data_IF_544992213410
#
_entry.id   IF_544992213410
#
_cell.length_a   1.000
_cell.length_b   1.000
_cell.length_c   1.000
_cell.angle_alpha   90.00
_cell.angle_beta   90.00
_cell.angle_gamma   90.00
#
_symmetry.space_group_name_H-M   'P 1'
#
loop_
_entity.id
_entity.type
_entity.pdbx_description
1 polymer ?
#
# COMPACT_ATOMS: atom_id res chain seq x y z
N UNK A 1 -6.81 14.22 4.09
CA UNK A 1 -7.41 13.17 3.20
C UNK A 1 -6.64 11.46 3.73
N UNK A 2 -7.58 10.60 3.73
CA UNK A 2 -7.14 9.19 4.41
C UNK A 2 -6.87 8.76 3.61
N UNK A 3 -4.98 8.27 3.87
CA UNK A 3 -4.00 7.97 3.00
C UNK A 3 -4.26 6.12 2.46
N UNK A 4 -5.13 5.85 3.57
CA UNK A 4 -5.45 4.10 2.96
C UNK A 4 -6.09 4.18 1.77
N UNK A 5 -7.11 5.17 1.33
CA UNK A 5 -7.86 5.14 0.41
C UNK A 5 -7.40 5.57 -0.91
N UNK A 6 -6.40 5.69 -1.02
CA UNK A 6 -5.10 6.06 -2.09
C UNK A 6 -4.62 5.16 -3.22
N UNK A 7 -4.83 4.03 -1.76
CA UNK A 7 -3.71 2.62 -2.25
C UNK A 7 -4.93 1.45 -3.26
N UNK A 8 -4.81 1.52 -4.34
CA UNK A 8 -5.59 1.00 -5.14
C UNK A 8 -4.89 -0.39 -5.28
N UNK A 9 -5.56 -1.71 -5.25
CA UNK A 9 -5.27 -3.42 -5.54
C UNK A 9 -5.10 -3.31 -6.95
N UNK A 10 -4.04 -3.41 -7.70
CA UNK A 10 -3.45 -3.34 -8.83
C UNK A 10 -3.54 -4.43 -9.87
N UNK A 11 -4.28 -5.44 -9.18
CA UNK A 11 -4.80 -6.45 -9.69
C UNK A 11 -5.98 -6.80 -9.96
N UNK A 12 -7.10 -5.62 -9.39
CA UNK A 12 -8.10 -5.87 -9.60
C UNK A 12 -9.12 -5.44 -10.51
N UNK A 13 -9.82 -5.86 -11.38
CA UNK A 13 -10.17 -6.15 -12.44
C UNK A 13 -11.61 -5.01 -12.96
N UNK A 14 -11.82 -4.80 -12.09
CA UNK A 14 -13.55 -3.69 -12.05
C UNK A 14 -12.82 -2.40 -11.27
N UNK A 15 -11.75 -1.91 -12.34
CA UNK A 15 -11.77 -0.44 -12.02
C UNK A 15 -12.08 0.41 -13.60
N UNK A 16 -12.67 1.80 -13.19
CA UNK A 16 -12.78 2.90 -14.13
C UNK A 16 -11.95 3.83 -14.04
N UNK A 17 -10.31 3.35 -13.44
CA UNK A 17 -9.52 4.33 -12.96
C UNK A 17 -8.32 3.55 -14.05
N UNK A 18 -7.42 4.14 -14.25
CA UNK A 18 -5.98 3.87 -14.68
C UNK A 18 -4.76 3.96 -13.85
N UNK A 19 -3.88 3.11 -13.21
CA UNK A 19 -3.21 2.91 -12.46
C UNK A 19 -2.21 2.53 -12.56
N UNK A 20 -1.01 2.72 -11.38
CA UNK A 20 0.33 1.72 -11.48
C UNK A 20 0.37 0.72 -10.94
N UNK A 21 0.70 -0.58 -11.93
CA UNK A 21 1.11 -1.47 -11.35
C UNK A 21 2.03 -1.85 -10.54
N UNK A 22 3.04 -0.83 -10.17
CA UNK A 22 4.38 -1.57 -9.02
C UNK A 22 4.59 -0.57 -8.19
N UNK A 23 3.30 0.45 -8.21
CA UNK A 23 2.81 1.31 -6.60
C UNK A 23 1.50 1.48 -6.25
N UNK A 24 0.28 0.50 -6.91
CA UNK A 24 -0.72 0.50 -6.26
C UNK A 24 -1.31 2.44 -6.59
N UNK A 25 -0.81 3.05 -6.86
CA UNK A 25 -1.23 4.46 -7.37
C UNK A 25 -2.71 4.98 -8.36
N UNK A 26 -3.80 5.53 -8.29
CA UNK A 26 -4.34 6.07 -9.02
C UNK A 26 -3.26 7.33 -9.81
N UNK A 27 -3.62 7.20 -10.76
CA UNK A 27 -2.90 7.86 -12.27
C UNK A 27 -3.80 9.48 -11.81
N UNK A 28 -2.86 10.30 -12.00
CA UNK A 28 -3.77 11.80 -11.89
C UNK A 28 -4.48 12.19 -13.52
N UNK A 29 -5.94 12.43 -13.55
CA UNK A 29 -6.76 12.33 -14.34
C UNK A 29 -6.19 13.18 -15.89
N UNK A 30 -5.74 14.08 -15.67
CA UNK A 30 -4.79 14.61 -16.93
C UNK A 30 -3.99 13.86 -17.80
N UNK A 31 -3.29 13.55 -16.90
CA UNK A 31 -2.49 12.53 -17.55
C UNK A 31 -2.90 10.84 -18.00
N UNK A 32 -3.95 10.51 -17.03
CA UNK A 32 -5.27 9.24 -17.70
C UNK A 32 -5.78 9.54 -18.90
N UNK A 33 -6.32 10.73 -19.10
CA UNK A 33 -7.24 11.56 -20.10
C UNK A 33 -6.36 11.33 -21.28
N UNK A 34 -5.11 11.89 -21.42
CA UNK A 34 -3.98 12.27 -22.24
C UNK A 34 -3.22 10.83 -23.04
N UNK A 35 -3.42 9.53 -21.84
CA UNK A 35 -2.80 8.50 -21.87
C UNK A 35 -3.53 6.91 -22.88
N UNK A 36 -4.74 7.78 -22.68
CA UNK A 36 -6.40 6.97 -23.26
C UNK A 36 -6.97 7.83 -25.06
N UNK A 37 -6.30 8.76 -24.50
CA UNK A 37 -6.19 9.45 -26.10
C UNK A 37 -5.13 9.63 -27.32
N UNK A 38 -4.50 8.99 -26.89
CA UNK A 38 -3.06 8.97 -27.54
C UNK A 38 -2.67 8.47 -28.66
N UNK A 39 -3.42 7.45 -29.08
CA UNK A 39 -3.53 6.70 -30.00
C UNK A 39 -4.44 7.23 -31.45
N UNK A 40 -5.74 8.43 -30.83
CA UNK A 40 -6.55 8.64 -31.85
C UNK A 40 -5.84 10.14 -31.75
N UNK A 41 -5.33 10.93 -30.74
CA UNK A 41 -4.59 12.26 -31.18
C UNK A 41 -3.27 11.85 -32.47
N UNK A 42 -2.45 10.59 -32.26
CA UNK A 42 -1.69 10.52 -33.01
C UNK A 42 -2.26 9.98 -34.36
N UNK A 43 -3.24 9.30 -34.44
CA UNK A 43 -4.56 9.25 -35.82
C UNK A 43 -4.65 10.71 -36.07
N UNK A 44 -4.94 11.52 -36.23
CA UNK A 44 -5.60 12.76 -36.03
C UNK A 44 -4.63 13.87 -36.79
N UNK A 45 -3.56 13.39 -36.27
CA UNK A 45 -1.84 14.50 -36.59
C UNK A 45 -1.58 13.68 -37.85
N UNK A 46 -1.47 11.96 -38.37
CA UNK A 46 -0.97 11.34 -39.17
C UNK A 46 -2.36 11.95 -40.51
N UNK A 47 -3.40 12.18 -40.52
CA UNK A 47 -4.31 12.26 -41.36
C UNK A 47 -4.10 13.68 -41.70
N UNK A 48 -3.77 14.63 -40.86
CA UNK A 48 -3.59 15.71 -40.81
C UNK A 48 -2.35 16.51 -41.92
N UNK A 49 -1.62 15.49 -41.87
CA UNK A 49 0.25 15.44 -42.21
C UNK A 49 -0.05 14.95 -43.83
N UNK A 50 -1.06 13.64 -43.92
CA UNK A 50 -0.86 13.60 -45.20
C UNK A 50 -2.11 14.35 -45.92
N UNK A 51 -3.24 14.88 -45.75
CA UNK A 51 -4.28 15.29 -46.32
C UNK A 51 -3.35 17.40 -46.67
N UNK A 52 -2.41 17.71 -45.76
CA UNK A 52 -2.27 19.38 -45.92
C UNK A 52 -0.84 19.35 -46.72
N UNK A 53 0.09 17.82 -46.90
CA UNK A 53 1.66 18.07 -46.83
C UNK A 53 1.80 16.97 -48.13
N UNK A 54 0.82 16.03 -48.73
CA UNK A 54 0.89 15.47 -49.50
C UNK A 54 -0.31 14.79 -50.45
N UNK A 55 -1.53 15.71 -50.29
CA UNK A 55 -2.60 15.97 -50.97
C UNK A 55 -2.42 17.26 -51.50
N UNK A 56 -2.98 18.49 -50.73
CA UNK A 56 -3.25 19.67 -50.88
C UNK A 56 -2.00 20.57 -51.02
N UNK A 57 -0.89 19.56 -50.44
CA UNK A 57 0.66 20.52 -50.91
C UNK A 57 0.51 22.38 -50.14
N UNK A 58 -0.72 22.27 -49.01
CA UNK A 58 -0.30 23.94 -48.67
C UNK A 58 0.75 24.21 -48.07
N UNK A 59 1.40 23.07 -47.29
CA UNK A 59 2.67 23.30 -46.35
C UNK A 59 3.80 22.28 -46.86
N UNK A 60 5.09 23.35 -47.02
CA UNK A 60 6.07 22.44 -47.89
C UNK A 60 6.35 21.37 -47.19
N UNK A 61 6.64 19.91 -47.54
CA UNK A 61 7.00 18.75 -47.04
C UNK A 61 8.13 18.80 -45.94
N UNK A 62 9.07 19.63 -46.28
CA UNK A 62 10.10 19.63 -45.15
C UNK A 62 9.74 20.81 -44.18
N UNK A 63 8.69 21.03 -43.67
CA UNK A 63 8.97 22.24 -42.83
C UNK A 63 8.40 21.35 -41.28
N UNK A 64 9.24 21.94 -40.46
CA UNK A 64 8.66 21.19 -38.93
C UNK A 64 7.78 20.77 -38.46
N UNK A 65 7.52 19.50 -37.68
CA UNK A 65 6.03 19.30 -37.50
C UNK A 65 5.99 19.52 -35.61
N UNK A 66 4.99 20.12 -35.61
CA UNK A 66 5.17 20.33 -34.35
C UNK A 66 4.49 19.11 -33.00
N UNK A 67 5.47 18.99 -32.23
CA UNK A 67 5.32 18.01 -31.14
C UNK A 67 3.91 17.98 -30.32
N UNK A 68 3.21 16.82 -30.62
CA UNK A 68 1.88 17.35 -29.53
C UNK A 68 2.37 17.02 -28.23
N UNK A 69 1.98 17.64 -27.82
CA UNK A 69 2.33 18.26 -25.60
C UNK A 69 1.19 17.36 -25.06
N UNK A 70 1.36 15.84 -25.14
CA UNK A 70 0.71 15.16 -24.25
C UNK A 70 1.56 14.69 -23.36
N UNK A 71 0.83 14.47 -22.13
CA UNK A 71 1.71 14.30 -20.79
C UNK A 71 1.25 12.78 -20.83
N UNK A 72 2.45 12.18 -20.35
CA UNK A 72 2.69 10.72 -20.44
C UNK A 72 3.09 10.75 -18.57
N UNK A 73 3.16 8.87 -18.42
CA UNK A 73 3.87 8.73 -16.93
C UNK A 73 5.11 9.19 -16.42
N UNK A 74 6.09 9.51 -17.46
CA UNK A 74 7.00 10.76 -17.13
C UNK A 74 7.06 11.90 -16.54
N UNK A 75 5.76 12.73 -17.18
CA UNK A 75 5.00 14.24 -16.52
C UNK A 75 4.45 14.24 -15.37
N UNK A 76 4.36 12.76 -14.90
CA UNK A 76 3.90 12.49 -13.44
C UNK A 76 5.18 13.11 -12.81
N UNK A 77 5.35 14.33 -12.18
CA UNK A 77 6.74 14.53 -10.97
C UNK A 77 6.94 13.55 -10.43
N UNK A 78 8.23 12.95 -10.63
CA UNK A 78 8.32 11.89 -9.92
C UNK A 78 8.96 12.66 -8.30
N UNK A 79 8.46 11.70 -7.42
CA UNK A 79 8.11 11.94 -6.40
C UNK A 79 9.88 11.66 -6.07
N UNK A 80 10.89 12.47 -6.15
CA UNK A 80 11.97 12.81 -5.65
C UNK A 80 12.75 13.79 -5.69
N UNK A 81 12.06 14.22 -4.20
CA UNK A 81 13.90 14.62 -3.22
C UNK A 81 13.27 15.32 -2.26
N UNK A 82 12.75 14.42 -1.31
CA UNK A 82 12.93 14.92 0.30
C UNK A 82 14.37 14.59 0.99
N UNK A 83 14.76 16.63 0.32
CA UNK A 83 15.95 17.18 1.17
C UNK A 83 15.81 17.02 2.83
N UNK A 84 15.84 15.60 3.13
CA UNK A 84 16.36 15.08 4.89
C UNK A 84 18.18 15.42 5.11
N UNK A 85 18.01 16.22 5.53
CA UNK A 85 19.57 17.08 6.26
C UNK A 85 20.82 15.64 6.29
N UNK A 86 20.55 14.69 6.10
CA UNK A 86 21.67 13.58 6.31
C UNK A 86 21.75 12.18 5.23
N UNK A 87 20.85 12.10 4.44
CA UNK A 87 20.51 11.01 3.51
C UNK A 87 19.41 11.10 2.31
N UNK A 88 20.31 11.26 1.49
CA UNK A 88 19.22 11.40 0.20
C UNK A 88 18.90 9.90 0.03
N UNK A 89 18.01 9.24 0.56
CA UNK A 89 17.37 7.79 0.41
C UNK A 89 16.61 7.67 -1.02
N UNK A 90 17.31 7.49 -2.49
CA UNK A 90 16.08 7.68 -3.16
C UNK A 90 15.32 5.91 -3.10
N UNK A 91 14.68 5.83 -2.93
CA UNK A 91 13.52 5.06 -2.95
C UNK A 91 13.02 5.15 -4.60
N UNK A 92 13.66 4.74 -5.42
CA UNK A 92 13.17 4.54 -6.49
C UNK A 92 12.66 2.99 -6.98
N UNK A 93 11.24 3.21 -6.89
CA UNK A 93 10.55 2.41 -7.29
C UNK A 93 10.81 1.38 -7.98
N UNK A 94 11.14 0.51 -8.12
CA UNK A 94 11.74 -0.57 -8.98
C UNK A 94 11.04 -0.66 -10.29
N UNK A 95 10.34 0.14 -11.20
CA UNK A 95 10.16 -0.04 -12.35
C UNK A 95 11.09 -0.90 -13.30
N UNK A 96 12.22 -0.72 -13.16
CA UNK A 96 13.60 -1.52 -14.01
C UNK A 96 13.66 -2.70 -13.35
N UNK A 97 13.49 -3.20 -11.99
CA UNK A 97 13.48 -4.20 -11.67
C UNK A 97 12.43 -5.42 -12.35
N UNK A 98 10.76 -4.53 -11.81
CA UNK A 98 9.66 -5.07 -12.74
C UNK A 98 9.83 -5.21 -14.28
N UNK A 99 10.28 -4.32 -15.40
CA UNK A 99 10.71 -4.51 -15.95
C UNK A 99 11.76 -5.42 -16.52
N UNK A 100 12.68 -5.93 -16.16
CA UNK A 100 13.75 -6.67 -16.17
C UNK A 100 13.51 -8.13 -15.63
N UNK A 101 12.42 -8.20 -14.63
CA UNK A 101 12.20 -9.36 -14.29
C UNK A 101 10.92 -9.85 -15.36
N UNK A 102 9.80 -8.84 -16.27
CA UNK A 102 9.34 -9.56 -17.65
C UNK A 102 10.21 -9.58 -18.45
N UNK A 103 10.91 -9.11 -18.71
CA UNK A 103 12.07 -9.39 -19.93
C UNK A 103 12.33 -11.22 -19.13
N UNK A 104 13.10 -11.60 -18.11
CA UNK A 104 13.75 -12.96 -17.91
C UNK A 104 12.36 -13.47 -17.65
N UNK A 105 11.59 -13.47 -17.31
CA UNK A 105 10.70 -14.42 -17.24
C UNK A 105 10.23 -15.13 -18.43
N UNK A 106 10.17 -14.55 -19.52
CA UNK A 106 10.54 -14.95 -21.43
C UNK A 106 11.76 -16.07 -21.67
N UNK A 107 12.22 -15.56 -21.16
CA UNK A 107 14.11 -16.57 -20.93
C UNK A 107 13.51 -17.67 -20.09
N UNK A 108 13.89 -17.13 -18.60
CA UNK A 108 13.83 -18.00 -17.62
C UNK A 108 12.91 -19.00 -17.09
N UNK A 109 11.67 -18.82 -17.72
CA UNK A 109 9.87 -19.55 -17.42
C UNK A 109 9.87 -19.06 -15.69
N UNK A 110 9.91 -17.73 -15.42
CA UNK A 110 9.60 -17.01 -14.14
C UNK A 110 8.31 -17.26 -13.83
N UNK A 111 8.11 -18.19 -12.96
CA UNK A 111 6.71 -17.74 -12.65
C UNK A 111 6.04 -16.25 -11.64
N UNK A 112 5.59 -15.27 -13.21
CA UNK A 112 5.46 -13.65 -12.48
C UNK A 112 4.29 -13.78 -11.77
N UNK A 113 3.24 -14.87 -11.72
CA UNK A 113 1.76 -15.40 -10.83
C UNK A 113 2.34 -15.18 -9.52
N UNK A 114 3.75 -16.19 -8.86
CA UNK A 114 4.13 -16.03 -7.81
C UNK A 114 5.10 -15.28 -7.29
N UNK A 115 5.69 -14.35 -8.25
CA UNK A 115 6.35 -13.29 -7.85
C UNK A 115 5.68 -12.39 -7.72
N UNK A 116 4.69 -12.05 -8.20
CA UNK A 116 3.61 -10.75 -8.00
C UNK A 116 2.66 -10.80 -6.40
N UNK A 117 2.52 -12.01 -5.72
CA UNK A 117 1.99 -12.11 -4.82
C UNK A 117 3.55 -11.19 -3.23
N UNK A 118 4.92 -11.45 -3.79
CA UNK A 118 5.60 -10.58 -2.87
C UNK A 118 5.72 -9.40 -3.49
N UNK A 119 6.24 -8.51 -2.65
CA UNK A 119 6.66 -7.10 -2.87
C UNK A 119 7.83 -6.99 -3.61
N UNK A 120 7.22 -6.37 -4.68
CA UNK A 120 8.86 -6.25 -5.65
C UNK A 120 9.60 -4.28 -5.22
N UNK A 121 8.99 -4.17 -3.83
CA UNK A 121 9.40 -3.20 -2.81
C UNK A 121 10.20 -3.02 -2.00
N UNK A 122 11.54 -2.68 -1.55
CA UNK A 122 12.03 -2.82 -0.37
C UNK A 122 10.84 -2.15 0.25
N UNK A 123 9.78 -1.69 0.75
CA UNK A 123 9.14 -1.09 1.29
C UNK A 123 7.57 -1.38 1.06
N UNK A 124 6.94 -1.89 2.18
CA UNK A 124 5.13 -2.22 2.14
C UNK A 124 5.01 -0.56 1.96
N UNK A 125 4.44 -0.45 0.62
CA UNK A 125 3.72 0.71 0.78
C UNK A 125 2.29 1.29 1.25
N UNK A 126 1.64 0.42 1.56
CA UNK A 126 0.57 0.27 2.20
C UNK A 126 0.54 0.63 3.69
N UNK A 127 2.14 0.66 3.94
CA UNK A 127 2.38 1.34 5.37
C UNK A 127 2.92 2.54 5.00
N UNK A 128 3.87 2.67 3.62
CA UNK A 128 4.81 3.92 3.29
C UNK A 128 3.85 4.63 2.36
N UNK A 129 4.83 6.13 2.80
CA UNK A 129 4.55 7.17 2.26
C UNK A 129 4.73 6.57 0.21
N UNK A 130 4.40 7.53 -0.64
CA UNK A 130 4.74 7.59 -2.03
C UNK A 130 6.54 7.33 -2.33
N UNK A 131 7.13 8.23 -1.81
CA UNK A 131 8.19 7.81 -1.58
C UNK A 131 9.43 6.93 -0.74
N UNK A 132 8.05 5.85 -0.01
CA UNK A 132 8.86 4.95 0.63
C UNK A 132 8.83 5.43 1.94
N UNK A 133 9.16 6.36 2.54
CA UNK A 133 9.14 6.43 4.10
C UNK A 133 7.96 6.22 4.24
N UNK A 134 8.33 5.50 5.98
CA UNK A 134 7.22 5.19 7.34
C UNK A 134 6.00 6.17 6.97
N UNK A 135 4.35 5.95 6.73
CA UNK A 135 3.55 6.85 7.02
C UNK A 135 4.15 7.55 8.27
N UNK A 136 3.18 8.71 8.19
CA UNK A 136 3.42 9.14 9.47
C UNK A 136 1.75 8.97 9.93
N UNK A 137 1.16 7.76 10.42
CA UNK A 137 -0.24 7.45 10.64
C UNK A 137 -0.44 7.36 12.18
N UNK A 138 -1.35 8.20 12.68
CA UNK A 138 -1.73 8.37 14.18
C UNK A 138 -1.55 7.05 14.56
N UNK A 139 -1.23 6.15 15.49
CA UNK A 139 -1.70 4.68 15.83
C UNK A 139 -2.82 4.68 15.91
N UNK A 140 -3.87 6.17 16.52
CA UNK A 140 -4.89 5.56 16.27
C UNK A 140 -6.08 5.57 15.65
N UNK A 141 -5.84 6.62 14.38
CA UNK A 141 -6.59 6.34 13.22
C UNK A 141 -5.88 4.57 11.99
N UNK A 142 -4.86 4.02 12.63
CA UNK A 142 -4.84 2.33 12.10
C UNK A 142 -6.01 2.10 13.00
N UNK A 143 -6.24 2.35 14.51
CA UNK A 143 -6.76 1.25 14.64
C UNK A 143 -8.31 1.29 14.83
N UNK A 144 -8.47 2.35 14.64
CA UNK A 144 -10.24 3.09 14.31
C UNK A 144 -10.66 2.33 12.84
N UNK A 145 -9.37 2.19 12.10
CA UNK A 145 -9.48 1.54 11.00
C UNK A 145 -10.02 0.09 10.37
N UNK A 146 -9.42 -0.53 11.83
CA UNK A 146 -8.99 -1.88 11.30
C UNK A 146 -10.30 -2.57 12.49
N UNK A 147 -10.58 -1.78 13.77
CA UNK A 147 -12.18 -1.83 14.65
C UNK A 147 -13.10 -1.95 13.74
N UNK A 148 -13.31 -0.84 12.49
CA UNK A 148 -14.29 -0.53 11.59
C UNK A 148 -14.41 -1.64 10.48
N UNK A 149 -13.26 -2.56 10.25
CA UNK A 149 -13.10 -2.86 8.97
C UNK A 149 -13.50 -4.39 8.76
N UNK A 150 -13.06 -4.36 10.68
CA UNK A 150 -13.20 -5.86 11.66
C UNK A 150 -14.47 -5.57 12.39
N UNK A 151 -15.44 -5.45 12.38
CA UNK A 151 -16.56 -5.99 12.75
C UNK A 151 -16.84 -7.32 13.12
N UNK A 152 -15.73 -8.22 12.22
CA UNK A 152 -15.47 -9.43 12.74
C UNK A 152 -14.45 -9.97 13.28
N UNK A 153 -14.23 -9.44 14.41
CA UNK A 153 -14.15 -10.66 15.87
C UNK A 153 -15.39 -10.86 16.80
N UNK A 154 -16.05 -10.79 16.22
CA UNK A 154 -17.71 -11.69 16.40
C UNK A 154 -16.50 -13.41 15.92
N UNK A 155 -16.25 -13.55 17.58
CA UNK A 155 -16.00 -15.00 18.14
C UNK A 155 -16.28 -15.90 16.64
N UNK A 156 -14.57 -15.94 16.07
CA UNK A 156 -13.61 -16.99 15.55
C UNK A 156 -13.51 -17.85 17.22
N UNK A 157 -14.49 -18.15 17.43
CA UNK A 157 -14.44 -19.40 18.36
C UNK A 157 -13.12 -19.96 17.51
N UNK A 158 -11.92 -19.65 18.35
CA UNK A 158 -10.55 -20.39 18.27
C UNK A 158 -11.06 -21.72 18.31
N UNK A 159 -11.03 -22.83 17.62
CA UNK A 159 -12.38 -24.08 17.91
C UNK A 159 -11.49 -24.80 18.92
N UNK A 160 -11.26 -24.99 19.93
CA UNK A 160 -11.24 -25.64 21.25
C UNK A 160 -9.37 -26.97 20.72
N UNK A 161 -8.73 -26.38 20.36
CA UNK A 161 -7.52 -27.15 19.43
C UNK A 161 -6.53 -27.56 20.85
N UNK A 162 -7.10 -29.06 21.25
CA UNK A 162 -6.60 -29.91 22.18
C UNK A 162 -5.05 -29.35 21.85
N UNK A 163 -4.10 -28.90 22.84
CA UNK A 163 -2.59 -28.86 22.97
C UNK A 163 -2.74 -27.23 22.93
N UNK A 164 -3.20 -26.66 23.14
CA UNK A 164 -2.85 -24.73 22.68
C UNK A 164 -2.98 -23.97 24.06
N UNK A 165 -1.92 -23.62 24.10
CA UNK A 165 -1.59 -23.08 25.40
C UNK A 165 -1.73 -21.67 24.99
N UNK A 166 -2.25 -20.21 26.10
CA UNK A 166 -2.08 -18.91 25.81
C UNK A 166 -1.53 -18.53 26.62
N UNK A 167 -0.80 -17.44 25.83
CA UNK A 167 0.31 -16.10 26.82
C UNK A 167 -0.64 -15.06 26.38
N UNK A 168 -0.81 -14.57 28.05
CA UNK A 168 -1.50 -13.11 28.11
C UNK A 168 -0.46 -12.31 28.46
N UNK A 169 -0.43 -11.07 27.84
CA UNK A 169 0.14 -10.07 28.27
C UNK A 169 -0.93 -9.36 29.49
N UNK A 170 -0.34 -9.91 30.76
CA UNK A 170 -1.52 -9.20 31.49
C UNK A 170 -1.53 -7.58 32.34
N UNK A 171 -0.39 -7.12 31.99
CA UNK A 171 -0.36 -5.27 31.85
C UNK A 171 -1.36 -4.55 30.74
N UNK A 172 -1.09 -5.35 29.61
CA UNK A 172 -1.91 -4.84 28.13
C UNK A 172 -3.66 -5.15 29.21
N UNK A 173 -3.75 -6.44 29.66
CA UNK A 173 -5.21 -7.03 29.75
C UNK A 173 -5.60 -5.69 30.99
N UNK A 174 -4.77 -5.78 31.60
CA UNK A 174 -4.69 -4.50 32.82
C UNK A 174 -5.45 -3.02 32.28
N UNK A 175 -4.45 -2.65 31.46
CA UNK A 175 -4.95 -1.40 30.68
C UNK A 175 -6.21 -1.29 29.97
N UNK A 176 -6.02 -2.27 29.21
CA UNK A 176 -7.91 -2.82 28.65
C UNK A 176 -9.01 -2.40 29.30
N UNK A 177 -9.12 -3.03 30.48
CA UNK A 177 -10.08 -2.93 31.72
C UNK A 177 -10.23 -1.27 32.03
N UNK A 178 -10.16 -0.33 31.54
CA UNK A 178 -9.91 0.95 31.46
C UNK A 178 -10.95 1.52 32.80
N UNK A 179 -11.94 0.78 33.47
CA UNK A 179 -12.42 1.06 34.72
C UNK A 179 -12.24 0.52 35.61
N UNK A 180 -11.27 1.40 36.28
CA UNK A 180 -10.93 0.81 37.65
C UNK A 180 -11.68 -0.41 38.41
N UNK A 181 -11.25 -1.48 38.61
CA UNK A 181 -11.82 -2.48 38.75
C UNK A 181 -12.13 -1.99 40.75
N UNK A 182 -13.39 -1.92 41.25
CA UNK A 182 -13.27 -0.90 42.66
C UNK A 182 -12.52 -2.31 43.92
N UNK A 183 -12.89 -3.68 43.03
CA UNK A 183 -12.19 -4.92 44.16
C UNK A 183 -11.41 -5.28 43.03
N UNK A 184 -9.78 -5.89 43.18
CA UNK A 184 -9.37 -7.34 43.01
C UNK A 184 -10.01 -8.57 42.73
N UNK A 185 -11.62 -8.80 43.56
CA UNK A 185 -12.01 -10.12 42.42
C UNK A 185 -13.05 -9.46 41.81
N UNK A 186 -13.44 -8.33 41.52
CA UNK A 186 -14.10 -7.86 40.13
C UNK A 186 -13.30 -7.77 39.10
N UNK A 187 -11.88 -7.47 38.84
CA UNK A 187 -11.06 -7.81 38.11
C UNK A 187 -10.62 -8.76 37.13
N UNK A 188 -10.52 -9.78 38.92
CA UNK A 188 -10.45 -11.77 38.21
C UNK A 188 -11.19 -12.17 37.87
N UNK A 189 -12.96 -11.70 38.02
CA UNK A 189 -13.91 -12.07 37.17
C UNK A 189 -13.65 -11.54 35.61
N UNK A 190 -13.74 -10.25 35.61
CA UNK A 190 -13.56 -9.65 34.21
C UNK A 190 -12.51 -10.42 33.43
N UNK A 191 -11.45 -10.80 33.79
CA UNK A 191 -10.14 -11.38 33.34
C UNK A 191 -10.69 -12.28 33.06
N UNK A 192 -11.39 -13.58 33.91
CA UNK A 192 -11.40 -14.89 33.50
C UNK A 192 -12.64 -15.18 32.72
N UNK A 193 -13.62 -13.90 32.56
CA UNK A 193 -14.53 -14.09 30.97
C UNK A 193 -14.23 -13.56 30.03
N UNK A 194 -12.97 -12.86 30.07
CA UNK A 194 -12.04 -12.65 28.56
C UNK A 194 -11.27 -13.47 28.11
N UNK A 195 -10.86 -14.75 29.47
CA UNK A 195 -10.05 -16.10 28.88
C UNK A 195 -10.80 -16.91 27.72
N UNK A 196 -10.60 -17.47 27.00
CA UNK A 196 -10.71 -18.69 26.13
C UNK A 196 -10.49 -19.92 27.11
N UNK A 197 -11.27 -20.76 27.00
CA UNK A 197 -11.59 -22.36 26.84
C UNK A 197 -10.95 -22.93 26.15
N UNK A 198 -9.81 -22.88 27.10
CA UNK A 198 -8.46 -23.86 26.54
C UNK A 198 -8.07 -24.61 27.47
N UNK A 199 -6.61 -25.66 26.90
CA UNK A 199 -5.68 -26.87 27.51
C UNK A 199 -5.35 -26.26 28.70
N UNK A 200 -4.46 -24.56 28.31
CA UNK A 200 -3.53 -23.96 29.32
C UNK A 200 -3.71 -22.34 28.87
N UNK A 201 -3.89 -21.59 30.19
CA UNK A 201 -3.75 -20.21 30.09
C UNK A 201 -2.64 -20.00 30.86
N UNK A 202 -1.43 -19.16 30.29
CA UNK A 202 -0.42 -18.17 31.03
C UNK A 202 -0.95 -17.02 31.18
N UNK A 203 -0.97 -16.20 32.27
CA UNK A 203 -0.65 -14.86 33.02
C UNK A 203 0.15 -14.50 33.14
N UNK A 204 0.67 -13.13 32.02
CA UNK A 204 2.42 -12.99 32.09
C UNK A 204 1.84 -11.33 32.86
N UNK A 205 2.41 -11.14 33.64
CA UNK A 205 2.37 -9.47 34.58
C UNK A 205 4.30 -9.70 34.51
N UNK A 206 4.31 -7.57 34.28
CA UNK A 206 5.71 -7.20 34.42
C UNK A 206 5.88 -7.54 36.18
N UNK A 207 7.36 -7.85 36.36
CA UNK A 207 7.57 -7.91 37.87
C UNK A 207 8.52 -6.95 37.73
N UNK A 208 8.49 -5.83 38.30
CA UNK A 208 9.57 -4.90 38.60
C UNK A 208 10.44 -4.91 39.11
N UNK A 209 11.61 -5.21 38.92
CA UNK A 209 12.17 -5.05 40.14
C UNK A 209 13.05 -4.12 41.09
N UNK A 210 13.85 -3.72 42.22
CA UNK A 210 14.49 -2.19 42.07
C UNK A 210 15.70 -1.62 41.18
N UNK A 211 16.75 -2.51 40.76
CA UNK A 211 17.05 -2.70 39.85
C UNK A 211 16.62 -2.84 38.59
N UNK A 212 16.01 -2.73 38.26
CA UNK A 212 15.39 -3.07 36.76
C UNK A 212 15.82 -1.28 35.52
N UNK A 213 16.05 -1.79 34.68
CA UNK A 213 16.11 -0.06 33.60
C UNK A 213 14.80 0.40 33.12
N UNK A 214 13.70 -0.11 33.72
CA UNK A 214 12.13 -0.05 33.37
C UNK A 214 11.52 0.57 34.75
N UNK A 215 12.27 1.25 35.67
CA UNK A 215 12.10 1.80 37.04
C UNK A 215 12.56 3.06 37.45
#
# INVERSE_FOLDING_TARGET
>A
MDQFSDFLNPFDNEREHLGFISSGQKEPEDVADDLLKVEDVGKKSFKEFVDTRLKDKTTRFHKPLTKTKLKTVGSVPKLTQIKSAKNVVKIIAERNVFGQLLVLSQEYQIDMQKVLKYLLSPVLWSLSSPGGLPLKIIKATLLHKLENTFNCFESQVFSRQPNTAYIIDGNALLHCLSSGPDTLGYFAKQAFRSLHQTASVHFVTDTYKPDSIKS
#
